data_IF_085743336116
#
_entry.id   IF_085743336116
#
_cell.length_a   1.000
_cell.length_b   1.000
_cell.length_c   1.000
_cell.angle_alpha   90.00
_cell.angle_beta   90.00
_cell.angle_gamma   90.00
#
_symmetry.space_group_name_H-M   'P 1'
#
loop_
_entity.id
_entity.type
_entity.pdbx_description
1 polymer ?
#
# COMPACT_ATOMS: atom_id res chain seq x y z
N UNK A 1 -12.94 -24.95 -10.92
CA UNK A 1 -11.79 -24.17 -11.13
C UNK A 1 -11.48 -24.38 -9.64
N UNK A 2 -10.02 -24.50 -9.84
CA UNK A 2 -9.02 -25.63 -8.52
C UNK A 2 -8.98 -23.63 -7.65
N UNK A 3 -9.37 -24.33 -6.69
CA UNK A 3 -9.38 -23.20 -5.26
C UNK A 3 -7.88 -22.62 -4.71
N UNK A 4 -6.52 -23.58 -5.31
CA UNK A 4 -5.56 -23.41 -5.35
C UNK A 4 -5.25 -21.74 -6.33
N UNK A 5 -5.87 -21.56 -7.37
CA UNK A 5 -5.42 -21.18 -8.33
C UNK A 5 -5.97 -19.39 -7.83
N UNK A 6 -7.19 -19.26 -7.31
CA UNK A 6 -7.52 -17.96 -6.92
C UNK A 6 -6.49 -17.52 -5.54
N UNK A 7 -6.39 -18.50 -4.64
CA UNK A 7 -5.09 -18.11 -3.64
C UNK A 7 -3.65 -17.05 -4.22
N UNK A 8 -3.84 -17.97 -5.21
CA UNK A 8 -1.76 -17.47 -5.66
C UNK A 8 -2.39 -16.10 -6.19
N UNK A 9 -3.29 -16.13 -6.91
CA UNK A 9 -3.91 -14.45 -7.47
C UNK A 9 -3.85 -13.28 -6.58
N UNK A 10 -4.75 -14.26 -5.14
CA UNK A 10 -5.13 -12.92 -4.09
C UNK A 10 -3.30 -12.27 -3.82
N UNK A 11 -2.74 -13.84 -3.20
CA UNK A 11 -1.52 -13.50 -2.45
C UNK A 11 -0.68 -12.16 -4.08
N UNK A 12 -0.34 -12.68 -4.90
CA UNK A 12 -0.01 -11.52 -6.15
C UNK A 12 -0.80 -10.41 -5.94
N UNK A 13 -1.77 -10.07 -5.95
CA UNK A 13 -2.38 -8.80 -5.88
C UNK A 13 -2.03 -7.75 -4.23
N UNK A 14 -2.20 -8.53 -3.27
CA UNK A 14 -1.76 -8.56 -1.97
C UNK A 14 -0.06 -7.37 -2.09
N UNK A 15 0.37 -8.41 -2.85
CA UNK A 15 2.15 -8.50 -2.58
C UNK A 15 2.22 -6.97 -3.38
N UNK A 16 1.35 -6.75 -4.58
CA UNK A 16 1.67 -5.82 -6.10
C UNK A 16 1.33 -4.32 -5.14
N UNK A 17 0.02 -4.18 -4.57
CA UNK A 17 -0.96 -3.23 -3.72
C UNK A 17 0.22 -2.82 -2.45
N UNK A 18 1.03 -3.90 -2.03
CA UNK A 18 1.81 -3.77 -0.64
C UNK A 18 3.14 -2.77 -1.28
N UNK A 19 3.35 -3.10 -2.49
CA UNK A 19 4.56 -2.71 -2.95
C UNK A 19 3.97 -0.95 -3.36
N UNK A 20 2.96 -0.74 -4.71
CA UNK A 20 2.83 0.17 -4.79
C UNK A 20 1.99 1.23 -3.87
N UNK A 21 1.26 0.13 -2.50
CA UNK A 21 1.31 1.16 -1.67
C UNK A 21 2.64 1.89 -0.62
N UNK A 22 3.49 1.42 -0.67
CA UNK A 22 4.53 1.65 0.05
C UNK A 22 5.16 3.07 -0.80
N UNK A 23 5.67 2.35 -2.05
CA UNK A 23 6.01 3.10 -2.63
C UNK A 23 5.57 5.06 -2.76
N UNK A 24 4.08 4.82 -3.43
CA UNK A 24 3.21 5.80 -3.24
C UNK A 24 3.18 6.65 -2.00
N UNK A 25 2.86 6.08 -1.18
CA UNK A 25 2.95 6.44 0.59
C UNK A 25 4.21 7.46 1.09
N UNK A 26 5.54 6.31 0.45
CA UNK A 26 6.51 7.13 1.07
C UNK A 26 6.85 8.50 -0.15
N UNK A 27 6.68 8.53 -0.93
CA UNK A 27 6.73 9.60 -2.02
C UNK A 27 5.84 10.21 -1.12
N UNK A 28 4.72 10.41 -1.19
CA UNK A 28 3.60 11.44 -0.51
C UNK A 28 4.34 12.03 0.22
N UNK A 29 4.44 11.45 1.32
CA UNK A 29 4.70 12.02 2.40
C UNK A 29 6.34 12.81 2.67
N UNK A 30 6.19 13.55 2.96
CA UNK A 30 7.30 15.20 2.11
C UNK A 30 8.23 15.07 3.80
N UNK A 31 7.57 14.82 5.23
CA UNK A 31 8.31 14.59 6.53
C UNK A 31 9.61 14.25 6.21
N UNK A 32 10.23 15.17 7.37
CA UNK A 32 11.74 15.41 7.50
C UNK A 32 12.35 13.95 7.90
N UNK A 33 11.09 13.78 8.79
CA UNK A 33 11.97 12.04 9.61
C UNK A 33 11.38 11.15 9.01
N UNK A 34 12.71 10.51 8.05
CA UNK A 34 12.80 9.38 7.25
C UNK A 34 11.94 8.62 7.96
N UNK A 35 12.38 7.62 9.56
CA UNK A 35 11.93 6.78 10.43
C UNK A 35 10.22 6.91 10.41
N UNK A 36 9.60 8.01 10.28
CA UNK A 36 8.32 8.15 10.37
C UNK A 36 7.72 8.23 8.87
N UNK A 37 8.15 8.09 8.06
CA UNK A 37 7.84 8.30 6.46
C UNK A 37 8.03 6.58 6.23
N UNK A 38 8.87 5.88 6.78
CA UNK A 38 9.30 4.26 6.34
C UNK A 38 7.90 3.78 6.97
N UNK A 39 7.70 4.01 8.25
CA UNK A 39 6.42 3.59 9.36
C UNK A 39 5.15 3.80 8.85
N UNK A 40 4.96 4.78 8.64
CA UNK A 40 3.54 5.55 8.05
C UNK A 40 2.81 4.44 6.49
N UNK A 41 4.66 4.68 5.81
CA UNK A 41 4.17 3.87 4.27
C UNK A 41 3.89 2.82 4.80
N UNK A 42 4.48 1.84 5.55
CA UNK A 42 4.48 0.45 5.79
C UNK A 42 3.39 0.12 6.38
N UNK A 43 3.05 1.01 7.55
CA UNK A 43 1.52 1.15 8.13
C UNK A 43 0.57 1.22 7.27
N UNK A 44 0.03 2.08 6.06
CA UNK A 44 -0.42 2.32 4.96
C UNK A 44 -0.33 1.28 3.84
N UNK A 45 0.63 0.20 3.56
CA UNK A 45 0.99 -0.61 3.12
C UNK A 45 0.32 -1.85 3.27
N UNK A 46 0.45 -2.04 4.54
CA UNK A 46 0.03 -2.99 5.67
C UNK A 46 -1.67 -3.26 5.69
N UNK A 47 -2.25 -2.08 6.01
CA UNK A 47 -3.73 -1.48 5.30
C UNK A 47 -4.62 -1.31 4.08
N UNK A 48 -3.10 -1.22 3.55
CA UNK A 48 -3.34 -1.22 1.79
C UNK A 48 -5.11 -1.48 1.10
N UNK A 49 -5.95 -2.55 1.35
CA UNK A 49 -6.83 -3.01 0.96
C UNK A 49 -8.01 -2.05 1.14
N UNK A 50 -7.75 -1.07 2.29
CA UNK A 50 -8.60 0.23 2.62
C UNK A 50 -8.09 1.39 2.80
N UNK A 51 -6.84 1.48 2.77
CA UNK A 51 -6.24 2.85 2.99
C UNK A 51 -6.07 3.43 1.63
N UNK A 52 -5.61 2.21 0.94
CA UNK A 52 -4.95 3.01 -0.34
C UNK A 52 -6.30 3.83 -1.37
N UNK A 53 -7.23 3.59 -1.12
CA UNK A 53 -8.26 4.39 -2.28
C UNK A 53 -8.31 5.85 -1.22
N UNK A 54 -8.05 5.78 -0.44
CA UNK A 54 -8.54 6.94 0.65
C UNK A 54 -6.71 7.79 0.78
N UNK A 55 -5.85 7.21 -0.06
CA UNK A 55 -4.63 7.95 0.22
C UNK A 55 -4.67 8.60 -1.64
N UNK A 56 -4.86 7.53 -2.35
CA UNK A 56 -5.08 8.57 -3.77
C UNK A 56 -6.19 9.61 -3.38
N UNK A 57 -7.09 9.63 -2.82
CA UNK A 57 -8.61 10.76 -2.85
C UNK A 57 -7.83 11.93 -2.20
N UNK A 58 -7.13 11.58 -0.96
CA UNK A 58 -6.47 12.91 -0.03
C UNK A 58 -5.74 13.42 -1.20
N UNK A 59 -4.89 12.30 -2.10
CA UNK A 59 -3.73 13.45 -2.65
C UNK A 59 -4.06 14.24 -4.25
N UNK A 60 -5.28 14.06 -4.56
CA UNK A 60 -5.82 14.97 -5.31
C UNK A 60 -6.68 16.23 -4.77
N UNK A 61 -6.97 16.16 -3.33
CA UNK A 61 -7.01 17.64 -2.45
C UNK A 61 -5.99 18.45 -2.08
#
# INVERSE_FOLDING_TARGET
MSHHHMWETIKLIYLIGFCIAILFTFFMSKDRSLLIRFLASALIALTWPLSFPVVIVFSFF
#
